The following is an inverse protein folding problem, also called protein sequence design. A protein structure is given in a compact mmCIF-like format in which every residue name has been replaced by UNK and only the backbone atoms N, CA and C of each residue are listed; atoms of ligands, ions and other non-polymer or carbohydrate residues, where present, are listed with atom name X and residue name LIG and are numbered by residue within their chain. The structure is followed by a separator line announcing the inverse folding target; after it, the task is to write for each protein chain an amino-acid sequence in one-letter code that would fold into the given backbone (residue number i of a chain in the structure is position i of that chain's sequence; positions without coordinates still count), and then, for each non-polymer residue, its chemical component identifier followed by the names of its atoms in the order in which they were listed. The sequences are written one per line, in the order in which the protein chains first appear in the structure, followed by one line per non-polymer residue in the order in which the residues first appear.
data_IF_389526094843
#
_entry.id   IF_389526094843
#
_cell.length_a   1.000
_cell.length_b   1.000
_cell.length_c   1.000
_cell.angle_alpha   90.00
_cell.angle_beta   90.00
_cell.angle_gamma   90.00
#
_symmetry.space_group_name_H-M   'P 1'
#
loop_
_entity.id
_entity.type
_entity.pdbx_description
1 polymer ?
#
# COMPACT_ATOMS: atom_id res chain seq x y z
N UNK A 1 15.82 -0.62 10.45
CA UNK A 1 14.86 -0.06 11.30
C UNK A 1 13.42 0.02 10.49
N UNK A 2 12.51 -0.29 11.20
CA UNK A 2 10.83 -0.12 10.09
C UNK A 2 10.74 1.44 9.92
N UNK A 3 10.26 2.21 9.02
CA UNK A 3 10.55 3.59 8.92
C UNK A 3 9.13 3.53 9.05
N UNK A 4 9.49 4.59 10.23
CA UNK A 4 7.65 5.01 11.19
C UNK A 4 7.23 6.09 10.48
N UNK A 5 6.13 6.10 9.96
CA UNK A 5 5.60 6.89 8.74
C UNK A 5 5.04 7.84 9.79
N UNK A 6 5.58 9.25 9.34
CA UNK A 6 5.54 10.32 10.03
C UNK A 6 3.47 10.54 10.01
N UNK A 7 3.43 11.22 11.54
CA UNK A 7 1.79 11.64 11.33
C UNK A 7 1.07 12.11 10.06
N UNK A 8 1.87 12.81 9.61
CA UNK A 8 1.52 13.67 8.57
C UNK A 8 1.55 13.10 7.53
N UNK A 9 2.51 12.01 6.65
CA UNK A 9 2.12 10.67 6.01
C UNK A 9 0.96 9.70 6.39
N UNK A 10 0.86 9.38 7.48
CA UNK A 10 -0.85 8.55 7.74
C UNK A 10 -1.40 9.26 7.63
N UNK A 11 -1.83 10.56 8.11
CA UNK A 11 -3.20 11.73 7.48
C UNK A 11 -3.42 11.90 5.95
N UNK A 12 -2.33 11.77 5.46
CA UNK A 12 -2.54 12.17 3.99
C UNK A 12 -3.14 10.75 2.99
N UNK A 13 -2.70 9.63 3.56
CA UNK A 13 -3.00 8.30 3.48
C UNK A 13 -4.28 7.88 3.72
N UNK A 14 -4.72 8.40 4.86
CA UNK A 14 -6.13 8.16 5.16
C UNK A 14 -6.75 9.02 4.27
N UNK A 15 -7.14 10.45 4.53
CA UNK A 15 -7.83 11.01 3.24
C UNK A 15 -7.70 10.66 1.86
N UNK A 16 -6.89 10.21 1.54
CA UNK A 16 -6.71 8.85 0.30
C UNK A 16 -7.79 7.63 0.39
N UNK A 17 -7.44 7.15 1.55
CA UNK A 17 -8.20 6.15 1.80
C UNK A 17 -9.60 6.27 1.86
N UNK A 18 -9.86 7.34 2.70
CA UNK A 18 -11.44 7.96 2.69
C UNK A 18 -11.90 8.22 1.61
N UNK A 19 -11.33 9.20 0.60
CA UNK A 19 -12.10 9.06 -0.89
C UNK A 19 -12.41 8.18 -1.50
N UNK A 20 -11.49 7.18 -1.50
CA UNK A 20 -11.43 6.38 -2.57
C UNK A 20 -12.66 5.23 -2.16
N UNK A 21 -12.68 4.98 -0.72
CA UNK A 21 -13.75 3.80 -0.90
C UNK A 21 -15.09 4.63 0.70
N UNK A 22 -15.03 6.04 0.14
CA UNK A 22 -16.06 7.07 0.31
C UNK A 22 -17.77 6.36 0.16
N UNK A 23 -17.22 5.64 -0.90
CA UNK A 23 -19.00 4.91 -0.96
C UNK A 23 -19.39 3.88 -0.39
N UNK A 24 -18.32 3.08 -0.24
CA UNK A 24 -18.20 1.41 0.20
C UNK A 24 -18.47 1.72 1.77
N UNK A 25 -18.01 3.01 2.43
CA UNK A 25 -17.80 2.84 4.36
C UNK A 25 -19.21 3.88 4.38
N UNK A 26 -19.90 4.62 3.39
CA UNK A 26 -20.87 5.72 3.74
C UNK A 26 -21.59 5.47 4.97
N UNK A 27 -21.80 3.85 4.64
CA UNK A 27 -23.11 3.73 5.82
C UNK A 27 -22.48 2.67 7.13
N UNK A 28 -21.09 3.01 7.26
CA UNK A 28 -20.45 3.26 8.97
C UNK A 28 -20.95 4.51 9.50
N UNK A 29 -20.90 4.44 10.82
CA UNK A 29 -21.11 5.30 12.18
C UNK A 29 -19.52 6.02 11.64
N UNK A 30 -19.38 6.91 11.95
CA UNK A 30 -18.21 8.13 12.02
C UNK A 30 -17.13 7.39 12.71
N UNK A 31 -16.99 6.62 13.65
CA UNK A 31 -16.01 5.90 14.67
C UNK A 31 -15.95 4.90 14.15
N UNK A 32 -16.85 4.39 13.08
CA UNK A 32 -16.53 2.68 12.46
C UNK A 32 -15.60 3.08 11.31
N UNK A 33 -15.86 4.43 10.47
CA UNK A 33 -15.16 4.97 9.67
C UNK A 33 -13.44 5.07 10.24
N UNK A 34 -13.58 6.01 10.72
CA UNK A 34 -12.31 6.27 11.46
C UNK A 34 -11.70 5.03 12.00
N UNK A 35 -11.62 4.28 12.50
CA UNK A 35 -11.28 2.69 12.40
C UNK A 35 -11.10 2.00 11.53
N UNK A 36 -11.97 1.73 11.04
CA UNK A 36 -11.57 1.07 9.48
C UNK A 36 -10.35 1.46 8.73
N UNK A 37 -10.47 3.11 8.27
CA UNK A 37 -9.32 3.85 7.75
C UNK A 37 -8.18 3.14 8.30
N UNK A 38 -8.05 3.66 9.92
CA UNK A 38 -6.77 3.83 10.45
C UNK A 38 -6.20 1.98 10.02
N UNK A 39 -7.17 1.01 10.80
CA UNK A 39 -6.23 -0.40 10.37
C UNK A 39 -6.00 -0.35 8.69
N UNK A 40 -6.67 -0.01 8.13
CA UNK A 40 -6.45 -0.19 6.72
C UNK A 40 -4.70 0.08 6.24
N UNK A 41 -4.84 1.47 6.62
CA UNK A 41 -3.24 2.63 6.63
C UNK A 41 -2.49 1.51 7.36
N UNK A 42 -2.92 0.85 8.56
CA UNK A 42 -1.87 0.24 8.88
C UNK A 42 -1.55 -1.39 8.46
N UNK A 43 -2.33 -1.20 8.28
CA UNK A 43 -2.41 -3.27 7.34
C UNK A 43 -1.66 -2.84 6.17
N UNK A 44 -1.99 -1.61 4.97
CA UNK A 44 -0.96 -1.79 4.07
C UNK A 44 0.67 -1.32 4.24
N UNK A 45 0.65 -0.37 5.21
CA UNK A 45 2.50 -0.06 5.74
C UNK A 45 2.72 -1.10 6.32
N UNK A 46 2.19 -2.10 6.95
CA UNK A 46 2.69 -3.25 6.99
C UNK A 46 3.12 -4.00 6.06
N UNK A 47 2.39 -4.32 4.91
CA UNK A 47 2.48 -5.24 3.70
C UNK A 47 3.85 -4.78 2.80
N UNK A 48 3.81 -2.97 3.07
CA UNK A 48 4.67 -2.59 1.90
C UNK A 48 6.17 -2.69 3.07
N UNK A 49 6.30 -3.02 3.74
CA UNK A 49 7.10 -3.03 4.76
C UNK A 49 7.83 -4.03 4.47
N UNK A 50 6.58 -5.50 4.87
CA UNK A 50 7.15 -6.58 4.08
C UNK A 50 7.39 -7.11 3.07
N UNK A 51 7.23 -6.53 1.77
CA UNK A 51 7.67 -6.26 0.59
C UNK A 51 8.82 -5.89 0.35
N UNK A 52 9.25 -4.51 1.03
CA UNK A 52 10.39 -4.26 1.09
C UNK A 52 11.77 -4.66 1.72
N UNK A 53 10.97 -5.21 2.19
CA UNK A 53 12.58 -6.41 3.22
C UNK A 53 12.63 -7.48 1.99
N UNK A 54 11.57 -7.88 1.75
CA UNK A 54 11.75 -9.41 0.42
C UNK A 54 12.51 -8.92 -0.69
N UNK A 55 12.09 -7.89 -0.93
CA UNK A 55 12.69 -7.29 -2.17
C UNK A 55 14.26 -6.58 -1.78
N UNK A 56 14.67 -6.49 -0.83
CA UNK A 56 15.98 -5.91 -0.30
C UNK A 56 16.91 -6.81 0.01
N UNK A 57 16.12 -7.92 0.25
CA UNK A 57 16.91 -9.58 0.57
C UNK A 57 17.04 -10.32 -0.89
N UNK A 58 16.01 -10.24 -1.73
CA UNK A 58 16.77 -10.61 -2.74
C UNK A 58 17.82 -10.17 -3.96
N UNK A 59 18.07 -8.84 -3.58
CA UNK A 59 19.05 -8.37 -3.93
C UNK A 59 20.50 -8.66 -3.39
N UNK A 60 20.42 -9.49 -2.29
CA UNK A 60 21.49 -10.48 -1.45
C UNK A 60 21.66 -11.73 -2.03
N UNK A 61 20.60 -12.25 -2.69
CA UNK A 61 21.03 -13.52 -3.18
C UNK A 61 20.98 -13.96 -4.95
N UNK A 62 21.37 -13.00 -5.36
CA UNK A 62 21.25 -12.56 -7.15
C UNK A 62 23.01 -12.87 -6.85
N UNK A 63 23.45 -14.31 -7.07
CA UNK A 63 24.69 -14.54 -7.23
C UNK A 63 24.11 -16.23 -8.16
N UNK A 64 22.99 -16.36 -7.57
CA UNK A 64 22.63 -17.38 -8.52
C UNK A 64 21.26 -17.08 -8.91
N UNK A 65 21.58 -16.85 -10.56
CA UNK A 65 20.56 -17.13 -11.25
C UNK A 65 18.96 -17.30 -11.63
N UNK A 66 18.22 -16.12 -11.31
CA UNK A 66 16.87 -16.11 -11.16
C UNK A 66 16.45 -14.54 -12.05
N UNK A 67 16.48 -14.10 -13.42
CA UNK A 67 15.98 -13.01 -14.10
C UNK A 67 14.33 -12.86 -13.17
N UNK A 68 14.46 -12.15 -12.53
CA UNK A 68 12.48 -11.59 -11.88
C UNK A 68 12.26 -10.26 -12.96
N UNK A 69 11.68 -11.13 -13.73
CA UNK A 69 11.02 -10.16 -15.16
C UNK A 69 9.56 -9.61 -14.65
N UNK A 70 9.84 -8.77 -13.45
CA UNK A 70 8.28 -7.74 -13.21
C UNK A 70 7.69 -6.78 -14.60
N UNK A 71 7.05 -7.36 -15.38
CA UNK A 71 6.70 -6.44 -16.13
C UNK A 71 5.28 -5.32 -15.80
N UNK A 72 5.84 -4.40 -15.95
CA UNK A 72 4.38 -3.52 -15.60
C UNK A 72 3.04 -3.84 -16.24
N UNK A 73 2.04 -4.27 -15.47
CA UNK A 73 0.78 -4.40 -16.05
C UNK A 73 0.42 -2.83 -17.00
N UNK A 74 0.98 -2.43 -17.95
CA UNK A 74 0.29 -1.32 -18.22
C UNK A 74 -0.95 -2.02 -19.34
N UNK A 75 -1.68 -1.67 -18.99
CA UNK A 75 -3.67 -2.46 -19.92
C UNK A 75 -4.20 -1.32 -19.35
N UNK A 76 -5.19 -0.53 -20.02
CA UNK A 76 -5.18 -0.53 -21.34
C UNK A 76 -5.47 1.01 -21.21
N UNK A 77 -5.18 2.70 -22.02
CA UNK A 77 -5.62 3.49 -23.03
C UNK A 77 -4.93 4.11 -23.95
N UNK A 78 -5.51 3.33 -25.11
CA UNK A 78 -5.07 3.59 -26.06
C UNK A 78 -6.07 2.56 -26.96
N UNK A 79 -7.58 2.87 -27.52
CA UNK A 79 -8.07 3.42 -28.82
C UNK A 79 -9.48 3.77 -28.61
N UNK A 80 -9.78 5.15 -28.74
CA UNK A 80 -10.60 5.16 -29.91
C UNK A 80 -9.82 6.67 -30.74
#
# INVERSE_FOLDING_TARGET
MNKIISSKEKKEMTSKLAIAFGKEIKNLSKENQEILLDDIVTAFQNRIVVFNRTISQDKLNTKDNIEFHCKPVLNHLKEQ
#
